data_IF_809588568473
#
_entry.id   IF_809588568473
#
_cell.length_a   1.000
_cell.length_b   1.000
_cell.length_c   1.000
_cell.angle_alpha   90.00
_cell.angle_beta   90.00
_cell.angle_gamma   90.00
#
_symmetry.space_group_name_H-M   'P 1'
#
loop_
_entity.id
_entity.type
_entity.pdbx_description
1 polymer ?
#
# COMPACT_ATOMS: atom_id res chain seq x y z
N UNK A 1 -9.56 -17.88 -13.17
CA UNK A 1 -8.31 -17.99 -12.40
C UNK A 1 -7.93 -16.69 -11.75
N UNK A 2 -7.41 -17.58 -11.07
CA UNK A 2 -7.25 -16.42 -9.22
C UNK A 2 -6.06 -15.18 -9.86
N UNK A 3 -6.70 -13.45 -10.17
CA UNK A 3 -5.80 -12.65 -10.36
C UNK A 3 -4.75 -12.65 -9.39
N UNK A 4 -3.60 -12.35 -10.29
CA UNK A 4 -1.87 -11.97 -9.63
C UNK A 4 -1.61 -10.99 -9.81
N UNK A 5 -1.17 -10.04 -8.12
CA UNK A 5 -0.79 -9.05 -8.21
C UNK A 5 0.10 -8.22 -8.96
N UNK A 6 1.23 -9.07 -10.48
CA UNK A 6 0.98 -8.59 -11.04
C UNK A 6 0.97 -7.98 -12.08
N UNK A 7 -0.56 -8.87 -12.51
CA UNK A 7 -1.88 -8.57 -13.65
C UNK A 7 -2.34 -7.22 -13.03
N UNK A 8 -2.27 -7.07 -11.85
CA UNK A 8 -2.86 -5.45 -11.64
C UNK A 8 -1.93 -4.58 -11.49
N UNK A 9 -1.03 -4.84 -11.42
CA UNK A 9 0.46 -4.03 -10.89
C UNK A 9 0.97 -3.05 -12.51
N UNK A 10 0.54 -4.13 -13.46
CA UNK A 10 0.42 -3.84 -15.10
C UNK A 10 0.17 -2.45 -15.78
N UNK A 11 -1.34 -2.23 -15.15
CA UNK A 11 -2.39 -1.62 -15.45
C UNK A 11 -2.31 -0.16 -14.33
N UNK A 12 -1.35 -0.02 -13.39
CA UNK A 12 -1.10 1.14 -12.88
C UNK A 12 0.14 2.09 -13.73
N UNK A 13 -0.44 3.01 -13.53
CA UNK A 13 0.70 4.94 -13.48
C UNK A 13 0.32 5.46 -12.27
N UNK A 14 1.17 5.41 -11.24
CA UNK A 14 0.78 6.30 -10.10
C UNK A 14 0.68 7.83 -10.48
N UNK A 15 1.77 8.29 -11.65
CA UNK A 15 1.60 9.59 -12.02
C UNK A 15 0.48 9.66 -12.90
N UNK A 16 -0.53 8.74 -13.83
CA UNK A 16 -2.00 9.10 -13.87
C UNK A 16 -3.00 8.30 -13.80
N UNK A 17 -3.20 8.65 -12.43
CA UNK A 17 -4.36 7.62 -11.48
C UNK A 17 -5.52 7.27 -12.55
N UNK A 18 -6.24 8.78 -13.26
CA UNK A 18 -7.26 8.43 -14.19
C UNK A 18 -6.60 7.68 -15.31
N UNK A 19 -6.01 7.82 -15.89
CA UNK A 19 -5.87 6.94 -17.14
C UNK A 19 -5.56 5.32 -16.50
N UNK A 20 -5.01 4.85 -15.44
CA UNK A 20 -4.97 3.33 -14.20
C UNK A 20 -6.71 3.42 -14.38
N UNK A 21 -7.47 4.22 -13.86
CA UNK A 21 -8.81 3.88 -13.76
C UNK A 21 -9.42 3.38 -14.85
N UNK A 22 -9.39 4.34 -16.05
CA UNK A 22 -9.43 3.50 -17.55
C UNK A 22 -9.32 2.03 -17.99
N UNK A 23 -7.87 1.98 -17.76
CA UNK A 23 -7.81 0.25 -18.23
C UNK A 23 -8.19 -0.42 -17.07
N UNK A 24 -8.15 0.47 -15.60
CA UNK A 24 -8.85 -1.44 -14.88
C UNK A 24 -10.33 -1.41 -15.06
N UNK A 25 -11.45 -0.32 -15.72
CA UNK A 25 -12.36 -0.50 -15.84
C UNK A 25 -12.35 -1.14 -16.88
N UNK A 26 -11.51 -0.93 -17.90
CA UNK A 26 -11.82 -1.80 -19.32
C UNK A 26 -11.24 -3.83 -19.39
N UNK A 27 -10.58 -3.90 -17.76
CA UNK A 27 -10.30 -4.84 -17.50
C UNK A 27 -11.37 -5.83 -16.72
N UNK A 28 -11.99 -5.04 -15.43
CA UNK A 28 -13.31 -5.38 -14.97
C UNK A 28 -14.43 -5.71 -16.33
N UNK A 29 -14.82 -5.29 -17.06
CA UNK A 29 -15.46 -5.10 -18.34
C UNK A 29 -15.25 -6.38 -19.29
N UNK A 30 -14.21 -6.85 -19.10
CA UNK A 30 -13.36 -7.81 -19.91
C UNK A 30 -14.01 -9.33 -19.66
N UNK A 31 -14.07 -9.02 -18.00
CA UNK A 31 -13.51 -10.23 -16.68
C UNK A 31 -15.00 -10.88 -16.95
N UNK A 32 -15.03 -12.31 -17.10
CA UNK A 32 -16.53 -12.64 -16.81
C UNK A 32 -16.50 -13.71 -15.88
N UNK A 33 -15.65 -14.27 -15.17
CA UNK A 33 -15.47 -14.58 -13.70
C UNK A 33 -16.01 -13.19 -12.40
N UNK A 34 -16.71 -13.63 -11.41
CA UNK A 34 -17.20 -12.78 -10.43
C UNK A 34 -15.88 -12.42 -9.39
N UNK A 35 -15.31 -13.58 -8.95
CA UNK A 35 -14.35 -12.86 -7.93
C UNK A 35 -13.32 -11.93 -8.63
N UNK A 36 -12.93 -12.84 -9.89
CA UNK A 36 -11.40 -12.10 -10.58
C UNK A 36 -12.05 -10.38 -11.03
N UNK A 37 -13.63 -10.16 -12.00
CA UNK A 37 -14.22 -9.17 -11.78
C UNK A 37 -14.37 -7.67 -10.68
N UNK A 38 -14.04 -8.72 -9.04
CA UNK A 38 -14.44 -7.67 -7.96
C UNK A 38 -13.42 -7.38 -7.50
N UNK A 39 -11.91 -8.10 -7.72
CA UNK A 39 -10.65 -7.89 -7.46
C UNK A 39 -9.99 -6.57 -8.19
N UNK A 40 -10.55 -6.55 -9.81
CA UNK A 40 -10.42 -5.60 -10.53
C UNK A 40 -11.31 -4.56 -10.26
N UNK A 41 -12.52 -4.12 -9.80
CA UNK A 41 -13.10 -3.37 -8.90
C UNK A 41 -12.67 -2.63 -8.01
N UNK A 42 -11.88 -3.09 -6.85
CA UNK A 42 -11.64 -2.75 -6.20
C UNK A 42 -10.30 -2.08 -6.65
N UNK A 43 -9.68 -2.22 -7.30
CA UNK A 43 -8.51 -1.42 -7.92
C UNK A 43 -8.82 -0.32 -8.88
N UNK A 44 -10.20 -0.01 -9.30
CA UNK A 44 -10.62 0.79 -10.06
C UNK A 44 -11.07 2.36 -8.48
N UNK A 45 -11.68 1.31 -7.58
CA UNK A 45 -12.19 2.57 -6.54
C UNK A 45 -10.72 2.96 -5.80
N UNK A 46 -9.55 2.22 -5.85
CA UNK A 46 -8.49 2.45 -5.46
C UNK A 46 -8.09 3.76 -6.29
N UNK A 47 -8.13 4.05 -7.68
CA UNK A 47 -7.81 5.10 -8.43
C UNK A 47 -8.62 6.28 -8.18
N UNK A 48 -9.98 5.91 -8.46
CA UNK A 48 -10.47 7.15 -7.90
C UNK A 48 -10.68 7.22 -6.33
N UNK A 49 -10.12 6.88 -5.63
CA UNK A 49 -9.21 7.80 -4.42
C UNK A 49 -8.02 8.57 -4.22
N UNK A 50 -7.13 8.24 -5.11
CA UNK A 50 -6.08 8.85 -5.52
C UNK A 50 -6.37 10.30 -6.32
N UNK A 51 -7.92 10.18 -6.75
CA UNK A 51 -8.56 11.76 -7.40
C UNK A 51 -9.59 12.44 -7.03
N UNK A 52 -9.08 11.94 -4.92
CA UNK A 52 -9.94 12.45 -4.70
C UNK A 52 -11.33 12.26 -4.81
N UNK A 53 -12.14 11.47 -5.52
CA UNK A 53 -13.66 10.81 -5.99
C UNK A 53 -13.99 9.67 -4.97
N UNK A 54 -13.90 10.57 -3.54
CA UNK A 54 -14.05 9.11 -2.60
C UNK A 54 -15.32 8.94 -2.61
N UNK A 55 -16.35 9.33 -2.83
CA UNK A 55 -17.73 9.28 -3.11
C UNK A 55 -17.62 8.13 -4.01
N UNK A 56 -17.28 8.18 -5.31
CA UNK A 56 -17.51 8.05 -6.06
C UNK A 56 -17.16 6.27 -5.99
N UNK A 57 -15.46 5.91 -5.23
CA UNK A 57 -14.88 4.81 -4.71
C UNK A 57 -15.77 3.92 -4.19
N UNK A 58 -16.30 4.65 -2.79
CA UNK A 58 -16.74 4.18 -2.12
C UNK A 58 -18.41 3.61 -2.80
N UNK A 59 -19.19 3.89 -3.81
CA UNK A 59 -19.94 3.67 -4.29
C UNK A 59 -19.52 2.10 -5.30
N UNK A 60 -18.71 2.10 -5.63
CA UNK A 60 -18.02 1.00 -6.91
C UNK A 60 -17.85 -0.08 -5.70
N UNK A 61 -17.41 0.06 -4.37
CA UNK A 61 -17.24 -1.13 -3.23
C UNK A 61 -18.16 -1.13 -2.33
N UNK A 62 -19.18 -0.56 -2.57
CA UNK A 62 -20.83 -0.85 -1.67
C UNK A 62 -21.42 -1.83 -2.71
N UNK A 63 -21.28 -1.52 -4.26
CA UNK A 63 -21.68 -2.58 -5.31
C UNK A 63 -21.18 -4.05 -5.60
N UNK A 64 -19.80 -4.24 -4.51
CA UNK A 64 -19.01 -5.62 -4.66
C UNK A 64 -19.64 -6.60 -3.71
N UNK A 65 -19.80 -7.45 -4.16
CA UNK A 65 -20.45 -8.94 -3.38
C UNK A 65 -18.92 -9.86 -2.98
N UNK A 66 -18.10 -9.48 -1.97
CA UNK A 66 -16.72 -9.96 -0.97
C UNK A 66 -16.97 -11.47 -0.53
N UNK A 67 -16.87 -12.07 -1.83
CA UNK A 67 -17.27 -13.52 -1.36
C UNK A 67 -15.90 -14.17 -1.28
N UNK A 68 -14.90 -13.90 -1.78
CA UNK A 68 -13.19 -14.42 -1.79
C UNK A 68 -12.67 -13.50 -0.47
N UNK A 69 -11.81 -14.03 0.02
CA UNK A 69 -10.65 -13.70 1.29
C UNK A 69 -10.45 -12.36 0.69
N UNK A 70 -9.76 -12.97 -0.51
CA UNK A 70 -8.67 -11.42 -1.16
C UNK A 70 -9.49 -10.04 -1.44
N UNK A 71 -10.70 -10.21 -2.03
CA UNK A 71 -11.91 -9.06 -2.30
C UNK A 71 -12.19 -8.93 -1.18
N UNK A 72 -12.64 -9.40 0.03
CA UNK A 72 -12.67 -8.94 1.43
C UNK A 72 -11.48 -8.13 1.80
N UNK A 73 -10.38 -8.50 1.76
CA UNK A 73 -9.16 -8.03 2.27
C UNK A 73 -9.26 -6.50 1.46
N UNK A 74 -9.25 -6.57 0.01
CA UNK A 74 -9.00 -5.61 -1.06
C UNK A 74 -9.78 -4.40 -0.96
N UNK A 75 -11.40 -4.68 -0.62
CA UNK A 75 -12.72 -3.87 0.10
C UNK A 75 -12.04 -2.81 1.36
N UNK A 76 -11.69 -3.85 2.01
CA UNK A 76 -11.30 -2.98 3.19
C UNK A 76 -10.08 -2.69 3.15
N UNK A 77 -9.01 -2.95 2.71
CA UNK A 77 -7.75 -1.53 2.45
C UNK A 77 -8.80 -0.54 1.70
N UNK A 78 -9.24 -0.59 0.30
CA UNK A 78 -9.29 0.79 0.18
C UNK A 78 -10.35 1.31 0.63
N UNK A 79 -11.45 1.02 1.64
CA UNK A 79 -11.76 1.77 2.53
C UNK A 79 -11.43 2.45 3.57
N UNK A 80 -10.15 1.53 3.92
CA UNK A 80 -9.13 2.22 5.09
C UNK A 80 -8.43 3.58 4.20
N UNK A 81 -8.16 3.35 3.11
CA UNK A 81 -7.17 4.54 2.38
C UNK A 81 -8.25 5.31 1.63
N UNK A 82 -9.49 5.42 1.66
CA UNK A 82 -10.09 6.30 1.26
C UNK A 82 -10.47 7.48 2.68
N UNK A 83 -10.89 6.82 3.81
CA UNK A 83 -10.79 7.55 4.77
C UNK A 83 -9.27 8.09 5.44
N UNK A 84 -8.50 7.76 5.32
CA UNK A 84 -7.47 7.87 5.51
C UNK A 84 -6.82 9.33 4.79
N UNK A 85 -6.95 8.87 3.54
CA UNK A 85 -7.02 10.03 2.49
C UNK A 85 -8.12 11.03 2.86
N UNK A 86 -8.95 11.17 3.09
CA UNK A 86 -10.25 12.15 3.68
C UNK A 86 -9.63 12.92 5.09
N UNK A 87 -8.66 12.40 5.77
CA UNK A 87 -7.96 12.89 7.10
C UNK A 87 -8.80 12.15 8.41
N UNK A 88 -9.69 11.26 8.18
CA UNK A 88 -9.99 10.40 9.29
C UNK A 88 -9.69 9.37 9.67
N UNK A 89 -8.42 9.24 10.09
CA UNK A 89 -7.50 8.23 10.54
C UNK A 89 -8.09 7.08 11.41
N UNK A 90 -8.99 7.79 12.22
CA UNK A 90 -9.94 7.21 13.46
C UNK A 90 -10.33 6.13 12.90
N UNK A 91 -11.81 6.54 12.03
CA UNK A 91 -12.46 5.41 11.01
C UNK A 91 -11.46 4.47 9.99
N UNK A 92 -10.43 4.62 9.79
CA UNK A 92 -9.52 3.98 8.62
C UNK A 92 -8.73 2.45 9.44
N UNK A 93 -7.96 3.16 10.79
CA UNK A 93 -7.52 2.13 11.23
C UNK A 93 -8.21 0.79 11.44
N UNK A 94 -9.57 0.68 12.49
CA UNK A 94 -9.91 -0.27 12.36
C UNK A 94 -10.41 -1.57 10.95
N UNK A 95 -10.92 -0.45 9.92
CA UNK A 95 -10.85 -1.57 8.72
C UNK A 95 -9.74 -1.95 8.55
N UNK A 96 -8.43 -1.68 8.85
CA UNK A 96 -7.22 -1.90 8.09
C UNK A 96 -6.58 -2.69 8.91
N UNK A 97 -6.64 -2.47 10.18
CA UNK A 97 -6.73 -4.08 11.09
C UNK A 97 -7.09 -5.61 10.43
N UNK A 98 -8.74 -5.31 10.06
CA UNK A 98 -9.51 -6.60 10.01
C UNK A 98 -9.01 -7.12 8.52
N UNK A 99 -8.73 -5.86 7.98
CA UNK A 99 -7.84 -6.50 6.68
C UNK A 99 -6.43 -6.96 6.46
N UNK A 100 -5.66 -6.71 7.86
CA UNK A 100 -4.28 -7.53 7.96
C UNK A 100 -5.17 -8.66 8.46
N UNK A 101 -5.95 -8.68 9.31
CA UNK A 101 -5.76 -10.26 10.42
C UNK A 101 -6.66 -10.92 8.91
N UNK A 102 -7.24 -10.39 8.19
CA UNK A 102 -8.00 -11.21 7.05
C UNK A 102 -7.23 -12.63 6.44
N UNK A 103 -6.49 -11.27 5.91
CA UNK A 103 -5.21 -11.37 5.47
C UNK A 103 -4.15 -13.07 5.77
N UNK A 104 -3.26 -12.79 6.67
CA UNK A 104 -3.21 -13.41 7.34
C UNK A 104 -3.46 -14.58 7.85
N UNK A 105 -4.65 -14.78 8.16
CA UNK A 105 -5.31 -15.92 8.17
C UNK A 105 -5.41 -16.91 6.63
N UNK A 106 -5.89 -16.36 5.99
CA UNK A 106 -5.75 -16.56 4.39
C UNK A 106 -4.29 -16.67 3.54
N UNK A 107 -3.16 -16.60 4.69
CA UNK A 107 -2.17 -16.82 3.83
C UNK A 107 -1.78 -15.52 2.49
N UNK A 108 -2.46 -14.48 2.71
CA UNK A 108 -2.24 -13.64 1.87
C UNK A 108 -1.49 -12.58 2.35
N UNK A 109 0.23 -12.88 2.31
CA UNK A 109 1.03 -12.20 2.53
C UNK A 109 1.01 -10.77 1.89
N UNK A 110 0.94 -10.93 0.72
CA UNK A 110 1.28 -9.51 -0.04
C UNK A 110 0.25 -8.39 0.37
N UNK A 111 -0.74 -8.59 0.90
CA UNK A 111 -2.26 -8.12 0.93
C UNK A 111 -2.19 -7.43 2.41
N UNK A 112 -1.46 -8.93 3.74
CA UNK A 112 -1.37 -8.76 4.98
C UNK A 112 -0.40 -7.73 5.18
N UNK A 113 0.84 -7.30 4.10
CA UNK A 113 1.47 -6.45 4.40
C UNK A 113 1.14 -5.01 3.67
N UNK A 114 0.81 -4.93 2.76
CA UNK A 114 -0.44 -3.43 2.75
C UNK A 114 -0.85 -2.84 3.83
N UNK A 115 -1.69 -4.04 4.34
CA UNK A 115 -2.59 -4.07 5.49
C UNK A 115 -1.63 -2.91 6.59
N UNK A 116 -0.56 -4.12 6.92
CA UNK A 116 0.56 -3.38 8.01
C UNK A 116 0.96 -1.90 7.19
N UNK A 117 1.83 -1.98 6.15
CA UNK A 117 1.77 -0.38 5.78
C UNK A 117 0.89 0.96 5.93
N UNK A 118 -0.63 0.28 5.62
CA UNK A 118 -1.14 1.48 5.96
C UNK A 118 -1.84 1.78 7.17
N UNK A 119 -1.66 1.06 8.00
CA UNK A 119 -1.58 0.89 9.56
C UNK A 119 -0.47 1.89 9.53
N UNK A 120 0.39 1.84 9.87
CA UNK A 120 1.84 2.76 9.94
C UNK A 120 1.90 3.93 9.32
N UNK A 121 0.46 4.07 8.64
CA UNK A 121 0.30 5.11 8.28
C UNK A 121 -0.55 5.88 8.88
N UNK A 122 -1.83 5.55 9.08
CA UNK A 122 -2.81 6.39 9.60
C UNK A 122 -2.87 6.12 11.10
N UNK A 123 -2.32 4.93 11.94
CA UNK A 123 -1.79 5.02 13.13
C UNK A 123 -0.88 5.61 13.70
N UNK A 124 -0.21 6.40 13.24
CA UNK A 124 1.24 7.36 13.63
C UNK A 124 2.23 6.86 15.06
N UNK A 125 0.99 6.65 16.34
CA UNK A 125 1.22 6.58 17.53
C UNK A 125 1.97 5.33 17.59
N UNK A 126 1.48 3.73 16.88
CA UNK A 126 2.20 2.46 16.67
C UNK A 126 2.48 2.56 15.53
N UNK A 127 3.28 3.54 14.53
CA UNK A 127 3.68 3.45 13.56
C UNK A 127 5.40 2.14 13.51
N UNK A 128 5.79 2.24 14.75
CA UNK A 128 7.10 1.29 14.49
C UNK A 128 5.95 -0.29 15.20
N UNK A 129 5.39 -0.41 15.65
CA UNK A 129 4.65 -1.99 16.07
C UNK A 129 4.31 -2.56 14.68
N UNK A 130 3.15 -1.17 13.77
CA UNK A 130 2.90 -1.85 12.66
C UNK A 130 4.32 -2.27 11.21
N UNK A 131 5.03 -1.68 11.58
CA UNK A 131 6.47 -1.89 10.48
C UNK A 131 7.10 -2.76 11.00
N UNK A 132 7.41 -3.03 12.66
CA UNK A 132 8.07 -4.68 12.42
C UNK A 132 7.38 -5.54 12.68
N UNK A 133 5.64 -5.88 12.65
CA UNK A 133 4.76 -7.09 12.10
C UNK A 133 5.26 -6.52 10.60
N UNK A 134 5.38 -5.84 10.03
CA UNK A 134 5.08 -6.16 8.72
C UNK A 134 6.55 -6.76 7.65
N UNK A 135 7.78 -6.37 8.57
CA UNK A 135 8.96 -6.79 8.33
C UNK A 135 8.90 -8.21 9.32
N UNK A 136 8.29 -8.60 9.68
CA UNK A 136 8.32 -9.65 10.66
C UNK A 136 7.52 -10.94 9.55
N UNK A 137 7.04 -10.46 8.98
CA UNK A 137 6.05 -10.93 7.93
C UNK A 137 6.61 -11.40 6.57
N UNK A 138 7.21 -10.28 5.98
CA UNK A 138 7.95 -10.37 4.87
C UNK A 138 9.20 -11.03 5.17
N UNK A 139 9.96 -11.46 6.38
CA UNK A 139 11.12 -12.59 6.63
C UNK A 139 10.81 -13.94 6.37
N UNK A 140 9.10 -13.98 5.65
CA UNK A 140 8.64 -15.75 5.47
C UNK A 140 8.95 -15.94 4.05
N UNK A 141 9.20 -15.22 3.14
CA UNK A 141 8.40 -15.01 1.97
C UNK A 141 10.68 -14.61 1.02
N UNK A 142 10.66 -15.21 -0.27
CA UNK A 142 11.21 -15.09 -0.85
C UNK A 142 10.99 -14.14 -2.28
N UNK A 143 9.72 -14.02 -2.74
CA UNK A 143 9.03 -13.28 -3.40
C UNK A 143 9.79 -11.68 -3.72
N UNK A 144 10.63 -11.71 -4.89
CA UNK A 144 10.61 -10.05 -5.18
C UNK A 144 9.40 -9.57 -5.42
N UNK A 145 8.08 -9.24 -5.42
CA UNK A 145 7.27 -8.50 -5.80
C UNK A 145 6.51 -7.79 -4.20
N UNK A 146 6.52 -8.89 -3.53
CA UNK A 146 6.43 -8.55 -2.20
C UNK A 146 7.42 -8.19 -1.30
N UNK A 147 8.45 -8.54 -1.79
CA UNK A 147 9.55 -8.22 -1.00
C UNK A 147 10.12 -6.52 -1.19
N UNK A 148 9.37 -6.22 -2.55
CA UNK A 148 9.36 -4.33 -3.28
C UNK A 148 8.38 -3.60 -1.82
N UNK A 149 7.35 -4.54 -1.18
CA UNK A 149 6.80 -3.67 0.12
C UNK A 149 8.34 -3.34 0.73
N UNK A 150 9.11 -3.96 1.40
CA UNK A 150 10.19 -3.18 1.84
C UNK A 150 10.42 -1.64 2.19
N UNK A 151 10.49 -1.47 0.53
CA UNK A 151 10.87 -0.13 -0.08
C UNK A 151 9.95 0.86 1.38
N UNK A 152 8.53 0.38 0.51
CA UNK A 152 7.46 1.25 1.40
C UNK A 152 7.50 1.72 2.47
N UNK A 153 7.63 0.57 3.55
CA UNK A 153 7.91 -0.02 4.65
C UNK A 153 9.07 1.03 5.56
N UNK A 154 9.75 0.97 5.07
CA UNK A 154 11.30 1.79 5.42
C UNK A 154 11.23 3.34 5.36
N UNK A 155 10.69 3.48 3.74
CA UNK A 155 10.13 5.03 3.65
C UNK A 155 9.31 5.74 4.81
N UNK A 156 8.44 5.31 4.53
CA UNK A 156 7.59 5.80 6.26
C UNK A 156 8.11 5.79 7.27
N UNK A 157 8.75 4.63 7.63
CA UNK A 157 9.73 4.91 9.30
C UNK A 157 10.70 6.07 8.77
N UNK A 158 11.44 6.21 7.74
CA UNK A 158 12.31 7.04 7.89
C UNK A 158 11.72 8.15 7.87
N UNK A 159 10.63 8.93 7.32
CA UNK A 159 9.75 10.03 7.35
C UNK A 159 8.98 10.24 8.96
N UNK A 160 8.67 9.32 9.52
CA UNK A 160 8.63 9.31 11.17
C UNK A 160 9.20 9.62 11.82
N UNK A 161 10.49 9.15 11.70
CA UNK A 161 11.70 9.31 11.96
C UNK A 161 11.88 10.92 11.77
N UNK A 162 12.02 11.37 10.63
CA UNK A 162 12.92 12.80 10.39
C UNK A 162 11.74 13.82 10.61
N UNK A 163 10.59 13.43 10.86
CA UNK A 163 9.47 14.59 11.67
C UNK A 163 9.58 14.46 13.19
N UNK A 164 10.21 13.75 13.69
CA UNK A 164 10.50 13.59 15.22
C UNK A 164 11.66 13.77 15.69
N UNK A 165 12.46 14.73 14.67
CA UNK A 165 14.26 15.41 14.43
C UNK A 165 14.97 14.15 15.04
N UNK A 166 14.64 12.46 14.41
CA UNK A 166 15.64 11.75 14.71
C UNK A 166 16.08 11.90 13.47
N UNK A 167 17.07 12.36 13.15
CA UNK A 167 17.69 12.35 11.76
C UNK A 167 18.27 11.06 11.36
N UNK A 168 19.36 10.48 12.51
CA UNK A 168 20.01 9.20 11.74
C UNK A 168 19.19 8.29 12.28
N UNK A 169 18.16 7.86 12.99
CA UNK A 169 17.36 6.85 12.13
C UNK A 169 16.37 7.19 11.31
N UNK A 170 16.14 8.10 11.04
CA UNK A 170 15.84 8.50 9.47
C UNK A 170 16.37 8.00 8.55
N UNK A 171 18.01 8.60 8.02
CA UNK A 171 18.80 8.25 8.04
C UNK A 171 18.81 6.71 7.63
N UNK A 172 19.26 5.63 8.46
CA UNK A 172 19.06 4.39 8.79
C UNK A 172 18.03 3.75 7.67
N UNK A 173 16.59 3.83 8.14
CA UNK A 173 15.76 3.60 7.75
C UNK A 173 15.63 4.14 5.93
N UNK A 174 16.04 5.26 5.26
CA UNK A 174 15.96 5.70 4.16
C UNK A 174 17.00 5.05 3.07
N UNK A 175 18.50 4.50 3.77
CA UNK A 175 19.33 3.54 3.67
C UNK A 175 18.97 2.23 3.23
N UNK A 176 18.08 1.56 4.23
CA UNK A 176 17.21 0.79 4.42
C UNK A 176 16.70 0.26 3.04
N UNK A 177 15.94 1.59 2.68
CA UNK A 177 14.78 1.80 1.46
C UNK A 177 15.41 1.63 0.30
N UNK A 178 16.40 2.46 0.24
CA UNK A 178 17.23 2.34 -0.99
C UNK A 178 17.66 0.86 -1.19
N UNK A 179 18.39 0.23 -0.40
CA UNK A 179 18.90 -1.23 -0.44
C UNK A 179 17.88 -1.75 -1.18
N UNK A 180 16.64 -1.64 -0.36
CA UNK A 180 15.37 -2.73 -1.22
C UNK A 180 14.92 -2.07 -2.73
N UNK A 181 15.23 -0.95 -2.36
CA UNK A 181 14.65 -0.39 -3.76
C UNK A 181 15.77 -0.70 -5.22
N UNK A 182 17.38 -0.50 -4.57
CA UNK A 182 18.10 -1.71 -5.62
C UNK A 182 17.59 -2.80 -5.82
N UNK A 183 17.19 -3.63 -5.04
CA UNK A 183 16.91 -4.77 -5.43
C UNK A 183 16.32 -5.39 -6.15
N UNK A 184 14.60 -4.52 -5.48
CA UNK A 184 13.39 -5.28 -5.92
C UNK A 184 12.65 -3.94 -6.37
N UNK A 185 12.85 -2.44 -6.25
CA UNK A 185 12.26 -1.64 -6.67
C UNK A 185 12.39 -0.91 -7.90
N UNK A 186 11.36 0.08 -7.94
CA UNK A 186 11.12 0.99 -9.64
C UNK A 186 12.72 1.70 -9.39
N UNK A 187 13.01 2.40 -11.04
CA UNK A 187 14.10 3.41 -10.75
C UNK A 187 13.29 4.56 -10.14
N UNK A 188 11.84 5.26 -10.06
CA UNK A 188 11.52 6.13 -9.17
C UNK A 188 11.70 5.66 -7.79
N UNK A 189 11.30 4.78 -7.29
CA UNK A 189 11.42 4.34 -6.02
C UNK A 189 13.14 4.62 -5.39
N UNK A 190 14.23 4.25 -6.00
CA UNK A 190 15.05 4.36 -5.69
C UNK A 190 15.48 6.02 -6.11
N UNK A 191 15.09 6.86 -6.98
CA UNK A 191 15.20 8.22 -6.61
C UNK A 191 14.84 8.86 -5.38
N UNK A 192 13.60 8.56 -5.07
CA UNK A 192 13.01 8.76 -4.12
C UNK A 192 14.12 8.65 -2.73
N UNK A 193 14.12 7.44 -3.03
CA UNK A 193 15.28 6.78 -1.54
C UNK A 193 16.20 8.02 -1.37
N UNK A 194 16.99 7.99 -2.53
CA UNK A 194 18.23 9.07 -3.14
C UNK A 194 17.77 10.09 -2.54
N UNK A 195 17.05 11.01 -2.68
CA UNK A 195 16.56 12.37 -2.42
C UNK A 195 16.16 12.32 -1.28
N UNK A 196 15.51 11.06 -0.34
CA UNK A 196 14.99 11.73 1.24
C UNK A 196 16.22 11.35 1.85
N UNK A 197 17.61 10.88 1.68
CA UNK A 197 18.75 10.39 2.46
C UNK A 197 18.97 11.92 1.76
N UNK A 198 19.59 12.41 0.95
CA UNK A 198 20.52 13.72 0.93
C UNK A 198 19.70 14.99 1.56
N UNK A 199 18.05 15.21 1.87
CA UNK A 199 17.48 15.95 2.31
C UNK A 199 17.55 15.72 4.08
N UNK A 200 17.93 14.08 4.45
CA UNK A 200 18.63 13.73 5.78
C UNK A 200 19.51 14.37 6.57
N UNK A 201 20.70 14.16 5.36
CA UNK A 201 21.99 14.56 5.27
C UNK A 201 21.73 15.74 5.69
N UNK A 202 21.18 17.06 4.92
CA UNK A 202 21.62 18.27 4.83
C UNK A 202 21.13 18.88 6.43
N UNK A 203 19.92 17.79 6.68
CA UNK A 203 19.34 18.44 8.26
C UNK A 203 20.51 17.82 9.65
N UNK A 204 21.33 17.05 9.33
CA UNK A 204 22.58 17.04 9.95
C UNK A 204 23.38 17.94 10.29
N UNK A 205 23.35 18.82 8.86
CA UNK A 205 24.36 19.53 8.97
C UNK A 205 24.07 21.06 9.56
N UNK A 206 24.69 21.63 10.70
CA UNK A 206 23.95 22.44 11.19
C UNK A 206 24.36 23.89 10.92
#
# INVERSE_FOLDING_TARGET
MAITQAQLDELWDFSDPAGSEQRLHTAAGQTTDAADRAEWQTQVARALGLQERFTTADAVLDDLDPTTPAVRVRVLLERGRLRNSAGDATAAVPLLEDAAQIAASAGLLFLQVDALHMLAIADAAHAPEWTAQALAALATTDDPRTLRWLVGLHNNAGWAHFDAERYEDALAAFEAAQDAATRWGTPQQLTWAAEAIAETRAALEP
#
